data_IF_828899433966
#
_entry.id   IF_828899433966
#
_cell.length_a   1.000
_cell.length_b   1.000
_cell.length_c   1.000
_cell.angle_alpha   90.00
_cell.angle_beta   90.00
_cell.angle_gamma   90.00
#
_symmetry.space_group_name_H-M   'P 1'
#
loop_
_entity.id
_entity.type
_entity.pdbx_description
1 polymer ?
#
# COMPACT_ATOMS: atom_id res chain seq x y z
N UNK A 1 11.59 -18.14 17.74
CA UNK A 1 12.32 -17.31 16.85
C UNK A 1 12.19 -15.79 17.55
N UNK A 2 12.80 -14.86 17.71
CA UNK A 2 12.21 -13.02 18.04
C UNK A 2 12.35 -12.90 16.75
N UNK A 3 11.34 -12.11 16.55
CA UNK A 3 11.15 -11.20 15.16
C UNK A 3 11.60 -9.61 15.59
N UNK A 4 11.45 -8.92 14.45
CA UNK A 4 11.93 -7.48 14.61
C UNK A 4 11.27 -6.71 15.51
N UNK A 5 9.71 -7.10 16.00
CA UNK A 5 9.01 -6.80 16.80
C UNK A 5 9.33 -6.83 17.89
N UNK A 6 9.60 -8.11 18.37
CA UNK A 6 9.83 -8.89 19.36
C UNK A 6 11.58 -8.05 20.52
N UNK A 7 12.52 -7.86 19.34
CA UNK A 7 13.52 -7.18 19.90
C UNK A 7 13.46 -5.41 19.41
N UNK A 8 12.52 -4.97 19.24
CA UNK A 8 12.26 -3.40 18.88
C UNK A 8 13.09 -2.85 17.81
N UNK A 9 13.43 -4.23 16.88
CA UNK A 9 13.48 -3.07 15.54
C UNK A 9 12.53 -2.72 14.93
N UNK A 10 11.10 -2.82 15.06
CA UNK A 10 9.82 -2.54 14.25
C UNK A 10 10.05 -1.11 14.96
N UNK A 11 9.77 -0.03 14.07
CA UNK A 11 9.52 1.57 14.66
C UNK A 11 8.28 1.57 14.01
N UNK A 12 7.59 2.81 14.71
CA UNK A 12 6.58 3.11 15.24
C UNK A 12 5.81 3.72 13.76
N UNK A 13 6.30 3.98 12.59
CA UNK A 13 5.51 4.25 11.87
C UNK A 13 6.04 2.69 10.81
N UNK A 14 4.77 1.66 9.99
CA UNK A 14 4.92 0.65 9.41
C UNK A 14 4.74 0.86 8.10
N UNK A 15 5.21 0.79 7.01
CA UNK A 15 4.75 0.99 5.85
C UNK A 15 4.81 -0.47 5.25
N UNK A 16 3.32 -0.81 4.62
CA UNK A 16 3.48 -1.96 3.86
C UNK A 16 3.08 -1.49 2.32
N UNK A 17 3.97 -2.05 1.57
CA UNK A 17 4.07 -1.59 -0.20
C UNK A 17 3.60 -3.10 -0.33
N UNK A 18 2.59 -3.71 -0.63
CA UNK A 18 2.27 -5.20 -1.25
C UNK A 18 0.91 -5.35 -1.76
N UNK A 19 0.84 -6.42 -2.44
CA UNK A 19 -0.96 -7.08 -2.89
C UNK A 19 -1.02 -6.80 -4.47
N UNK A 20 0.19 -6.45 -5.47
CA UNK A 20 0.08 -6.41 -6.81
C UNK A 20 0.39 -7.69 -6.90
N UNK A 21 1.49 -8.24 -6.83
CA UNK A 21 1.58 -10.20 -6.27
C UNK A 21 0.50 -10.25 -5.54
N UNK A 22 -0.40 -11.08 -6.33
CA UNK A 22 -1.91 -11.99 -6.12
C UNK A 22 -1.46 -12.30 -4.80
N UNK A 23 -2.49 -12.06 -3.70
CA UNK A 23 -2.79 -12.69 -2.30
C UNK A 23 -4.48 -12.63 -2.45
N UNK A 24 -4.76 -14.36 -2.94
CA UNK A 24 -6.20 -14.35 -2.82
C UNK A 24 -6.82 -14.27 -1.80
N UNK A 25 -6.51 -14.42 -0.54
CA UNK A 25 -7.30 -14.39 0.54
C UNK A 25 -6.90 -13.08 1.44
N UNK A 26 -6.58 -11.67 0.83
CA UNK A 26 -6.12 -10.35 0.88
C UNK A 26 -7.11 -10.15 1.92
N UNK A 27 -8.18 -10.27 2.60
CA UNK A 27 -8.90 -10.00 3.20
C UNK A 27 -8.71 -10.49 4.95
N UNK A 28 -8.21 -11.84 4.54
CA UNK A 28 -7.82 -12.36 5.62
C UNK A 28 -5.95 -12.11 6.28
N UNK A 29 -5.69 -11.88 5.18
CA UNK A 29 -3.90 -11.09 5.47
C UNK A 29 -3.81 -10.01 6.02
N UNK A 30 -4.60 -8.82 5.34
CA UNK A 30 -4.60 -7.77 5.76
C UNK A 30 -5.58 -7.35 7.36
N UNK A 31 -6.42 -8.44 7.80
CA UNK A 31 -7.14 -8.67 8.89
C UNK A 31 -5.96 -8.94 9.55
N UNK A 32 -5.21 -9.59 9.44
CA UNK A 32 -4.49 -10.45 10.46
C UNK A 32 -2.96 -9.46 10.77
N UNK A 33 -2.61 -8.77 9.65
CA UNK A 33 -2.08 -7.52 9.42
C UNK A 33 -2.34 -6.39 10.52
N UNK A 34 -3.52 -6.08 10.52
CA UNK A 34 -4.02 -4.92 11.50
C UNK A 34 -3.95 -5.40 12.79
N UNK A 35 -4.65 -7.16 12.76
CA UNK A 35 -4.80 -7.79 14.51
C UNK A 35 -3.29 -8.08 15.29
N UNK A 36 -1.99 -8.37 14.35
CA UNK A 36 -1.12 -8.33 14.67
C UNK A 36 0.06 -7.42 14.82
N UNK A 37 -0.22 -6.27 14.70
CA UNK A 37 0.11 -5.06 14.26
C UNK A 37 0.72 -4.67 15.84
N UNK A 38 1.80 -4.89 16.48
CA UNK A 38 2.51 -4.15 17.84
C UNK A 38 1.73 -3.01 18.64
N UNK A 39 1.22 -3.11 20.03
CA UNK A 39 0.94 -1.46 20.29
C UNK A 39 1.88 -0.74 20.38
N UNK A 40 1.39 0.78 19.62
CA UNK A 40 2.56 1.87 19.65
C UNK A 40 2.75 2.20 18.46
N UNK A 41 2.43 1.02 17.77
CA UNK A 41 2.73 1.38 15.79
C UNK A 41 0.87 1.81 15.27
N UNK A 42 1.36 2.58 14.10
CA UNK A 42 0.83 2.89 13.62
C UNK A 42 1.01 2.46 12.33
N UNK A 43 -0.26 1.98 10.88
CA UNK A 43 0.06 1.17 9.49
C UNK A 43 0.15 2.21 8.78
N UNK A 44 0.55 1.92 7.63
CA UNK A 44 0.48 3.16 6.13
C UNK A 44 0.14 1.20 5.56
N UNK A 45 -0.80 1.16 4.66
CA UNK A 45 -1.20 0.65 3.46
C UNK A 45 -1.06 1.28 2.24
N UNK A 46 0.07 0.75 1.32
CA UNK A 46 0.12 1.27 0.33
C UNK A 46 -0.69 0.16 -1.55
N UNK A 47 -1.88 1.01 -1.57
CA UNK A 47 -2.67 0.02 -2.08
C UNK A 47 -2.23 -0.41 -3.61
N UNK A 48 -2.20 -1.39 -4.08
CA UNK A 48 -1.69 -2.23 -5.25
C UNK A 48 -2.68 -1.77 -6.45
N UNK A 49 -1.39 -1.39 -7.51
CA UNK A 49 -2.19 -1.20 -8.63
C UNK A 49 -1.73 -2.37 -9.78
N UNK A 50 -2.61 -2.89 -10.53
CA UNK A 50 -2.70 -3.69 -12.12
C UNK A 50 -3.72 -2.87 -13.04
N UNK A 51 -2.60 -2.65 -14.05
CA UNK A 51 -3.56 -1.80 -14.78
C UNK A 51 -4.40 -2.79 -16.36
N UNK A 52 -3.98 -3.66 -15.69
CA UNK A 52 -4.77 -4.96 -16.55
C UNK A 52 -5.84 -5.45 -15.89
N UNK A 53 -6.39 -4.84 -14.70
CA UNK A 53 -7.50 -5.45 -13.68
C UNK A 53 -8.36 -5.72 -14.79
N UNK A 54 -8.82 -5.08 -15.77
CA UNK A 54 -10.35 -5.02 -16.64
C UNK A 54 -10.04 -6.07 -17.36
N UNK A 55 -8.83 -6.95 -17.62
CA UNK A 55 -8.87 -7.95 -18.35
C UNK A 55 -8.74 -9.82 -17.58
N UNK A 56 -9.20 -9.56 -15.92
CA UNK A 56 -9.57 -10.51 -15.59
C UNK A 56 -10.95 -10.52 -14.97
N UNK A 57 -10.88 -12.19 -14.83
CA UNK A 57 -12.52 -12.46 -14.26
C UNK A 57 -12.67 -12.24 -12.71
N UNK A 58 -11.04 -11.91 -12.28
CA UNK A 58 -11.05 -11.61 -11.50
C UNK A 58 -10.11 -11.18 -10.96
N UNK A 59 -10.65 -9.23 -10.57
CA UNK A 59 -9.53 -8.52 -10.19
C UNK A 59 -8.99 -8.53 -8.98
N UNK A 60 -8.39 -9.00 -8.25
CA UNK A 60 -7.82 -9.41 -7.18
C UNK A 60 -7.18 -7.94 -6.57
N UNK A 61 -6.04 -7.48 -7.12
CA UNK A 61 -5.62 -6.17 -7.10
C UNK A 61 -6.21 -5.23 -6.44
N UNK A 62 -7.28 -4.74 -7.53
CA UNK A 62 -8.30 -3.87 -7.40
C UNK A 62 -9.22 -4.02 -5.62
N UNK A 63 -9.43 -5.19 -5.61
CA UNK A 63 -10.52 -5.84 -4.24
C UNK A 63 -9.82 -5.48 -3.49
N UNK A 64 -8.04 -5.95 -3.46
CA UNK A 64 -7.39 -5.83 -2.41
C UNK A 64 -7.25 -4.27 -2.05
N UNK A 65 -6.90 -3.22 -3.12
CA UNK A 65 -6.90 -2.20 -2.80
C UNK A 65 -8.15 -1.02 -2.31
N UNK A 66 -9.36 -1.30 -2.64
CA UNK A 66 -10.66 -1.40 -2.00
C UNK A 66 -10.63 -2.01 -0.22
N UNK A 67 -10.77 -3.26 -0.11
CA UNK A 67 -10.68 -3.46 1.24
C UNK A 67 -9.40 -2.87 1.96
N UNK A 68 -7.94 -2.51 1.37
CA UNK A 68 -7.26 -1.38 2.60
C UNK A 68 -7.85 -0.05 2.69
N UNK A 69 -8.79 0.33 1.92
CA UNK A 69 -9.23 1.84 1.77
C UNK A 69 -9.96 1.61 2.71
N UNK A 70 -11.03 0.00 3.04
CA UNK A 70 -11.90 0.02 4.31
C UNK A 70 -11.60 -0.28 5.34
N UNK A 71 -10.05 -0.90 5.68
CA UNK A 71 -9.51 -0.56 7.06
C UNK A 71 -9.15 0.91 7.35
N UNK A 72 -8.39 1.60 6.43
CA UNK A 72 -8.30 2.68 6.49
C UNK A 72 -9.31 3.61 7.63
N UNK A 73 -9.94 3.38 6.45
CA UNK A 73 -11.57 3.89 7.11
C UNK A 73 -11.97 3.64 8.84
N UNK A 74 -11.82 2.08 8.92
CA UNK A 74 -11.97 1.59 10.24
C UNK A 74 -11.57 1.51 11.09
N UNK A 75 -10.02 1.83 10.91
CA UNK A 75 -9.12 1.91 11.91
C UNK A 75 -8.31 3.32 12.32
N UNK A 76 -8.68 4.17 13.43
CA UNK A 76 -7.90 5.49 13.31
C UNK A 76 -6.16 5.16 13.45
N UNK A 77 -5.62 3.94 13.52
CA UNK A 77 -3.92 4.13 13.27
C UNK A 77 -3.98 3.88 11.96
N UNK A 78 -4.53 3.62 11.13
CA UNK A 78 -4.10 2.57 9.46
C UNK A 78 -4.32 3.84 8.80
N UNK A 79 -3.51 4.00 7.98
CA UNK A 79 -3.54 5.50 7.05
C UNK A 79 -3.77 4.65 5.69
N UNK A 80 -3.62 5.55 4.37
CA UNK A 80 -3.83 4.90 3.08
C UNK A 80 -2.85 5.76 2.37
N UNK A 81 -1.84 4.94 1.72
CA UNK A 81 -1.22 5.44 0.61
C UNK A 81 -1.79 4.91 -0.78
N UNK A 82 -2.70 6.01 -1.27
CA UNK A 82 -3.61 5.33 -2.49
C UNK A 82 -2.95 5.42 -3.30
N UNK A 83 -1.98 4.53 -3.77
CA UNK A 83 -0.99 4.29 -5.21
C UNK A 83 -1.84 3.73 -6.39
N UNK A 84 -3.09 2.68 -6.12
CA UNK A 84 -3.84 2.73 -7.22
C UNK A 84 -4.69 3.51 -7.67
N UNK A 85 -5.35 4.73 -6.84
CA UNK A 85 -5.51 5.82 -7.37
C UNK A 85 -4.78 7.20 -8.00
N UNK A 86 -3.56 7.02 -7.11
CA UNK A 86 -2.48 7.78 -8.24
C UNK A 86 -1.98 7.53 -9.33
N UNK A 87 -1.75 5.72 -9.84
CA UNK A 87 -1.44 5.17 -10.75
C UNK A 87 -2.52 5.27 -12.21
N UNK A 88 -3.99 5.57 -11.78
CA UNK A 88 -4.40 5.28 -13.03
C UNK A 88 -4.86 7.00 -13.41
N UNK A 89 -4.14 8.33 -11.95
CA UNK A 89 -4.64 9.02 -12.65
C UNK A 89 -3.29 9.68 -13.73
N UNK A 90 -2.36 8.57 -13.61
CA UNK A 90 -1.14 9.39 -14.25
C UNK A 90 -0.99 7.97 -15.75
N UNK A 91 -1.87 8.38 -16.66
CA UNK A 91 -2.00 7.18 -18.01
C UNK A 91 -0.69 6.78 -18.34
N UNK A 92 0.24 8.17 -18.23
CA UNK A 92 1.73 8.47 -19.16
C UNK A 92 2.87 7.35 -18.52
N UNK A 93 2.93 6.80 -17.53
CA UNK A 93 3.67 6.24 -16.60
C UNK A 93 3.48 5.15 -16.95
N UNK A 94 2.51 4.50 -18.01
CA UNK A 94 2.51 2.89 -18.26
C UNK A 94 2.27 2.72 -19.33
N UNK A 95 2.88 4.42 -20.75
CA UNK A 95 3.25 3.56 -21.69
C UNK A 95 4.35 2.64 -21.99
N UNK A 96 4.33 1.50 -22.60
CA UNK A 96 5.25 0.54 -23.19
C UNK A 96 5.64 -0.02 -22.05
N UNK A 97 4.41 0.01 -20.70
CA UNK A 97 5.45 -1.15 -19.59
C UNK A 97 4.40 -1.96 -19.40
N UNK A 98 4.37 -3.10 -18.38
CA UNK A 98 3.81 -3.97 -18.28
C UNK A 98 2.22 -3.68 -17.78
N UNK A 99 1.78 -2.14 -17.23
CA UNK A 99 1.21 -1.97 -16.42
C UNK A 99 1.03 -2.06 -14.72
N UNK A 100 2.23 -2.73 -14.51
CA UNK A 100 2.49 -3.02 -13.26
C UNK A 100 3.86 -2.12 -12.65
N UNK A 101 4.82 -2.55 -13.20
CA UNK A 101 5.80 -1.73 -13.07
C UNK A 101 5.80 -0.54 -14.20
N UNK A 102 6.08 0.93 -13.39
CA UNK A 102 5.95 2.01 -14.35
C UNK A 102 6.96 2.05 -14.99
N UNK A 103 6.87 2.91 -16.56
CA UNK A 103 7.83 3.47 -17.12
C UNK A 103 8.16 2.07 -18.15
N UNK A 104 8.77 2.62 -19.66
CA UNK A 104 9.25 2.46 -20.43
C UNK A 104 11.14 2.35 -20.39
N UNK A 105 11.06 3.76 -19.99
CA UNK A 105 12.52 4.30 -20.75
C UNK A 105 12.85 5.27 -19.07
N UNK A 106 14.17 5.64 -19.10
CA UNK A 106 14.81 6.34 -17.98
C UNK A 106 13.90 7.29 -17.36
N UNK A 107 13.65 8.47 -18.30
CA UNK A 107 12.60 9.27 -17.75
C UNK A 107 11.12 8.66 -17.14
N UNK A 108 10.74 8.08 -17.67
CA UNK A 108 8.99 7.56 -17.27
C UNK A 108 9.12 7.07 -16.12
N UNK A 109 10.42 5.56 -15.77
CA UNK A 109 10.65 4.62 -14.71
C UNK A 109 10.81 5.96 -13.59
N UNK A 110 11.80 7.27 -13.42
CA UNK A 110 12.28 8.67 -13.02
C UNK A 110 10.61 8.93 -12.69
N UNK A 111 9.64 8.99 -13.40
CA UNK A 111 8.41 9.98 -13.28
C UNK A 111 7.51 8.91 -12.40
N UNK A 112 7.78 7.73 -12.31
CA UNK A 112 6.60 6.71 -11.65
C UNK A 112 6.96 7.04 -10.78
N UNK A 113 8.58 6.80 -10.42
CA UNK A 113 9.42 6.73 -8.64
C UNK A 113 9.15 7.90 -8.41
N UNK A 114 9.01 9.02 -8.74
CA UNK A 114 8.43 10.36 -7.88
C UNK A 114 7.47 10.16 -7.24
N UNK A 115 6.13 9.93 -7.96
CA UNK A 115 4.90 9.56 -7.59
C UNK A 115 4.67 8.69 -6.58
N UNK A 116 5.39 7.19 -6.99
CA UNK A 116 5.29 6.14 -5.82
C UNK A 116 5.77 6.79 -4.55
N UNK A 117 6.69 7.41 -4.40
CA UNK A 117 7.63 7.96 -3.27
C UNK A 117 6.93 9.27 -2.37
N UNK A 118 6.51 10.06 -3.50
CA UNK A 118 5.38 11.07 -3.08
C UNK A 118 4.20 11.12 -2.13
N UNK A 119 3.07 9.71 -2.91
CA UNK A 119 2.10 9.04 -2.23
C UNK A 119 2.58 8.30 -0.76
N UNK A 120 4.12 8.04 -0.82
CA UNK A 120 4.08 6.98 0.57
C UNK A 120 4.66 8.26 1.21
N UNK A 121 4.84 9.20 1.15
CA UNK A 121 5.69 10.54 1.89
C UNK A 121 4.65 11.20 2.40
N UNK A 122 3.52 11.41 1.61
CA UNK A 122 1.84 12.10 2.01
C UNK A 122 1.28 11.18 2.84
N UNK A 123 0.95 10.21 2.78
CA UNK A 123 0.59 8.80 3.92
C UNK A 123 1.57 9.28 5.18
N UNK A 124 3.10 9.25 4.90
CA UNK A 124 3.79 9.61 6.27
C UNK A 124 3.39 10.30 6.81
N UNK A 125 3.35 11.84 6.19
CA UNK A 125 3.16 12.98 7.06
C UNK A 125 2.02 12.74 7.52
N UNK A 126 0.90 12.60 7.13
CA UNK A 126 -0.39 12.40 7.51
C UNK A 126 -0.68 11.67 8.84
N UNK A 127 0.11 10.33 8.59
CA UNK A 127 0.00 9.58 9.61
C UNK A 127 0.84 9.88 10.40
N UNK A 128 2.00 11.11 10.95
CA UNK A 128 2.65 11.50 11.52
C UNK A 128 1.98 12.17 13.09
N UNK A 129 0.67 12.77 12.40
CA UNK A 129 0.09 13.80 13.62
C UNK A 129 -1.09 12.54 14.12
N UNK A 130 -0.68 11.39 13.01
CA UNK A 130 -2.42 10.13 13.77
C UNK A 130 -1.96 9.39 14.72
N UNK A 131 -2.97 8.32 15.24
CA UNK A 131 -3.11 7.36 16.66
C UNK A 131 -1.98 6.14 16.47
N UNK A 132 -1.71 5.64 17.13
CA UNK A 132 -1.18 4.44 17.18
C UNK A 132 -2.35 3.53 17.66
N UNK A 133 -1.76 2.68 17.25
CA UNK A 133 -2.49 1.09 17.72
C UNK A 133 -2.52 1.43 19.76
N UNK A 134 -3.63 1.14 20.29
CA UNK A 134 -3.66 0.99 21.68
C UNK A 134 -4.30 -0.26 22.22
N UNK A 135 -5.05 -1.04 21.60
CA UNK A 135 -5.96 -2.33 21.68
C UNK A 135 -5.50 -3.62 20.77
#
# INVERSE_FOLDING_TARGET
>A
MSNNAAVGGLLKTVVVATGVNIVFNYEEELNELVKTLPKGHRLILVTPYDGNSDKYDNPVAEKHAQYARELAKKYAYVTIADWNTTAKQHPEIWVGSDHIHFGEDADTIAAGGRLYAQEIQKAVTKAADGSVKHK
#
